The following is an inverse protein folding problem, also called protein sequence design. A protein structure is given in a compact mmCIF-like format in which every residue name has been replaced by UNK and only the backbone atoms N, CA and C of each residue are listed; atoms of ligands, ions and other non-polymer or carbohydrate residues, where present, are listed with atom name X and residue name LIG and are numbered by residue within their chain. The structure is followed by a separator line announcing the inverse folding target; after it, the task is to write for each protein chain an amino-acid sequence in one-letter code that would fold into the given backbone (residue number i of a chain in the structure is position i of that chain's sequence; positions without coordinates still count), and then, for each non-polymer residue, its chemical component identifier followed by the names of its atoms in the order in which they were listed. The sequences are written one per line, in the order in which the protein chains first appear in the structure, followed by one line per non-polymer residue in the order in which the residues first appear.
data_IF_636251002834
#
_entry.id   IF_636251002834
#
_cell.length_a   1.000
_cell.length_b   1.000
_cell.length_c   1.000
_cell.angle_alpha   90.00
_cell.angle_beta   90.00
_cell.angle_gamma   90.00
#
_symmetry.space_group_name_H-M   'P 1'
#
loop_
_entity.id
_entity.type
_entity.pdbx_description
1 polymer ?
#
# COMPACT_ATOMS: atom_id res chain seq x y z
N UNK A 1 6.26 -12.27 -4.56
CA UNK A 1 6.80 -12.38 -6.19
C UNK A 1 5.55 -12.91 -6.66
N UNK A 2 5.42 -11.79 -7.87
CA UNK A 2 4.61 -12.00 -9.13
C UNK A 2 5.15 -12.45 -10.01
N UNK A 3 4.57 -13.84 -10.95
CA UNK A 3 4.61 -14.65 -11.70
C UNK A 3 4.06 -14.28 -13.04
N UNK A 4 4.36 -13.99 -14.54
CA UNK A 4 3.70 -14.43 -15.66
C UNK A 4 3.12 -15.70 -15.86
N UNK A 5 1.91 -15.89 -16.13
CA UNK A 5 1.08 -17.74 -16.13
C UNK A 5 1.36 -17.74 -17.75
N UNK A 6 2.37 -18.61 -18.39
CA UNK A 6 2.39 -19.32 -19.30
C UNK A 6 0.82 -19.36 -20.57
N UNK A 7 0.84 -18.93 -21.49
CA UNK A 7 -0.58 -19.21 -22.18
C UNK A 7 -1.59 -17.82 -21.10
N UNK A 8 -1.58 -17.13 -20.57
CA UNK A 8 -2.33 -16.02 -19.88
C UNK A 8 -1.49 -15.04 -19.40
N UNK A 9 -1.70 -13.87 -20.94
CA UNK A 9 -0.68 -12.75 -20.84
C UNK A 9 -1.56 -12.02 -19.96
N UNK A 10 -3.01 -11.73 -19.93
CA UNK A 10 -3.52 -10.76 -18.83
C UNK A 10 -3.23 -11.51 -17.22
N UNK A 11 -2.95 -12.85 -17.04
CA UNK A 11 -3.02 -13.03 -15.75
C UNK A 11 -1.62 -13.04 -15.25
N UNK A 12 -1.61 -13.17 -13.77
CA UNK A 12 -0.54 -13.13 -12.90
C UNK A 12 -0.45 -13.96 -11.83
N UNK A 13 0.40 -14.81 -11.54
CA UNK A 13 0.67 -15.67 -10.38
C UNK A 13 1.01 -14.65 -8.80
N UNK A 14 0.71 -14.38 -7.72
CA UNK A 14 1.31 -14.10 -6.93
C UNK A 14 2.02 -15.25 -5.78
N UNK A 15 3.08 -15.02 -5.67
CA UNK A 15 3.80 -16.41 -4.58
C UNK A 15 3.41 -15.60 -2.99
N UNK A 16 3.43 -16.96 -2.54
CA UNK A 16 3.27 -16.61 -1.04
C UNK A 16 2.07 -15.56 -0.47
N UNK A 17 1.26 -15.77 -1.08
CA UNK A 17 -0.33 -14.52 -1.04
C UNK A 17 -0.90 -15.87 0.13
N UNK A 18 -1.19 -15.50 1.06
CA UNK A 18 -1.72 -16.14 2.12
C UNK A 18 -3.24 -16.12 1.70
N UNK A 19 -3.70 -16.59 2.67
CA UNK A 19 -5.34 -17.02 2.94
C UNK A 19 -5.93 -15.46 3.43
N UNK A 20 -5.42 -14.91 4.35
CA UNK A 20 -6.25 -13.33 4.92
C UNK A 20 -5.65 -12.67 3.50
N UNK A 21 -4.73 -12.26 3.22
CA UNK A 21 -4.70 -11.24 1.72
C UNK A 21 -5.47 -11.62 0.77
N UNK A 22 -5.51 -13.38 0.49
CA UNK A 22 -6.87 -13.51 -0.57
C UNK A 22 -8.10 -13.32 -0.41
N UNK A 23 -8.52 -13.29 0.91
CA UNK A 23 -9.99 -12.65 1.61
C UNK A 23 -9.99 -11.51 0.94
N UNK A 24 -8.91 -10.69 2.18
CA UNK A 24 -9.37 -9.03 1.90
C UNK A 24 -9.17 -8.36 0.66
N UNK A 25 -8.40 -8.93 -0.37
CA UNK A 25 -8.19 -8.41 -1.62
C UNK A 25 -9.41 -8.87 -2.74
N UNK A 26 -10.16 -10.04 -2.34
CA UNK A 26 -11.48 -10.67 -2.91
C UNK A 26 -12.56 -9.38 -2.25
N UNK A 27 -12.83 -9.05 -0.75
CA UNK A 27 -14.20 -8.42 -0.59
C UNK A 27 -13.51 -7.11 -0.58
N UNK A 28 -12.33 -6.34 -1.19
CA UNK A 28 -12.13 -5.18 -1.28
C UNK A 28 -12.93 -5.30 -2.58
N UNK A 29 -13.42 -6.10 -3.46
CA UNK A 29 -14.05 -5.71 -4.53
C UNK A 29 -13.47 -5.08 -5.88
N UNK A 30 -13.67 -4.07 -6.42
CA UNK A 30 -13.44 -3.37 -7.50
C UNK A 30 -12.73 -2.49 -6.91
N UNK A 31 -12.24 -2.02 -5.60
CA UNK A 31 -10.95 -1.18 -5.15
C UNK A 31 -9.89 -2.27 -5.83
N UNK A 32 -9.91 -3.23 -5.87
CA UNK A 32 -8.53 -4.09 -6.06
C UNK A 32 -8.80 -4.95 -7.28
N UNK A 33 -7.24 -5.05 -7.61
CA UNK A 33 -7.03 -6.17 -8.80
C UNK A 33 -7.54 -7.32 -8.71
N UNK A 34 -8.52 -7.62 -9.31
CA UNK A 34 -9.43 -9.14 -9.43
C UNK A 34 -8.82 -10.02 -9.05
N UNK A 35 -9.12 -10.74 -8.39
CA UNK A 35 -8.40 -12.33 -8.03
C UNK A 35 -9.12 -13.62 -8.42
N UNK A 36 -8.61 -14.34 -9.45
CA UNK A 36 -9.63 -15.43 -10.46
C UNK A 36 -9.23 -16.20 -9.35
N UNK A 37 -8.45 -16.93 -8.49
CA UNK A 37 -8.73 -17.89 -7.88
C UNK A 37 -7.37 -18.65 -6.62
N UNK A 38 -7.21 -18.88 -5.45
CA UNK A 38 -6.12 -19.64 -4.78
C UNK A 38 -5.53 -20.59 -5.40
N UNK A 39 -4.53 -20.73 -5.75
CA UNK A 39 -3.71 -21.97 -6.07
C UNK A 39 -2.90 -22.58 -4.63
N UNK A 40 -2.69 -23.44 -4.51
CA UNK A 40 -2.37 -24.53 -3.38
C UNK A 40 -1.48 -25.81 -4.12
N UNK A 41 -0.31 -25.59 -4.35
CA UNK A 41 0.59 -26.91 -4.50
C UNK A 41 1.60 -27.57 -4.28
N UNK A 42 1.85 -28.55 -4.81
CA UNK A 42 3.14 -29.50 -4.39
C UNK A 42 4.19 -29.78 -5.53
N UNK A 43 5.17 -29.36 -5.64
CA UNK A 43 6.02 -29.70 -6.74
C UNK A 43 6.90 -30.82 -5.99
N UNK A 44 7.16 -31.81 -6.66
CA UNK A 44 8.71 -32.88 -6.43
C UNK A 44 9.94 -31.80 -7.14
N UNK A 45 10.99 -31.68 -6.29
CA UNK A 45 11.96 -31.05 -6.72
C UNK A 45 13.41 -32.42 -6.33
N UNK A 46 13.53 -33.11 -7.12
CA UNK A 46 14.57 -34.14 -6.76
C UNK A 46 13.98 -34.71 -5.92
N UNK A 47 14.82 -34.43 -4.71
CA UNK A 47 14.80 -35.61 -3.10
C UNK A 47 13.75 -35.05 -2.59
N UNK A 48 13.49 -33.59 -3.33
CA UNK A 48 12.59 -33.14 -2.26
C UNK A 48 10.86 -32.58 -2.47
N UNK A 49 10.07 -32.13 -1.45
CA UNK A 49 8.62 -31.58 -1.92
C UNK A 49 8.90 -30.01 -1.97
N UNK A 50 8.78 -28.89 -2.53
CA UNK A 50 8.11 -27.92 -2.37
C UNK A 50 6.79 -27.67 -2.37
N UNK A 51 6.07 -27.11 -1.13
CA UNK A 51 4.88 -26.55 -0.73
C UNK A 51 4.75 -25.37 -1.20
N UNK A 52 3.84 -25.07 -2.14
CA UNK A 52 3.76 -23.66 -2.98
C UNK A 52 2.40 -23.21 -2.30
N UNK A 53 2.26 -21.64 -1.98
CA UNK A 53 0.70 -21.20 -1.34
C UNK A 53 0.60 -19.74 -2.48
N UNK A 54 -0.69 -19.46 -3.41
CA UNK A 54 -0.52 -17.89 -3.59
C UNK A 54 -1.68 -18.15 -4.47
N UNK A 55 -2.28 -16.87 -5.24
CA UNK A 55 -3.71 -16.79 -5.93
C UNK A 55 -2.91 -16.09 -7.03
N UNK A 56 -3.86 -16.53 -8.15
CA UNK A 56 -3.82 -15.58 -9.26
C UNK A 56 -4.83 -14.65 -9.43
N UNK A 57 -4.27 -13.64 -10.13
CA UNK A 57 -4.55 -12.51 -10.52
C UNK A 57 -4.55 -11.81 -11.85
N UNK A 58 -5.57 -10.59 -12.36
CA UNK A 58 -5.44 -10.01 -13.37
C UNK A 58 -3.84 -8.94 -13.16
N UNK A 59 -3.72 -9.12 -14.74
CA UNK A 59 -2.22 -7.94 -14.24
C UNK A 59 -2.62 -7.03 -14.77
N UNK A 60 -1.50 -5.75 -14.11
CA UNK A 60 -1.82 -4.47 -14.09
C UNK A 60 -0.41 -3.72 -13.72
N UNK A 61 -0.52 -2.66 -14.03
CA UNK A 61 1.00 -1.85 -14.65
C UNK A 61 1.16 -0.95 -12.83
N UNK A 62 2.11 -1.18 -11.56
CA UNK A 62 2.50 -0.65 -10.79
C UNK A 62 2.37 1.04 -11.18
N UNK A 63 1.77 2.22 -10.42
CA UNK A 63 1.95 3.75 -10.81
C UNK A 63 3.64 4.13 -10.58
N UNK A 64 4.35 3.29 -9.97
CA UNK A 64 5.67 3.88 -9.28
C UNK A 64 6.73 3.10 -10.94
N UNK A 65 5.93 2.12 -11.59
CA UNK A 65 6.83 2.28 -12.85
C UNK A 65 7.10 3.37 -13.83
N UNK A 66 8.35 3.54 -14.63
CA UNK A 66 8.50 4.28 -15.04
C UNK A 66 8.32 4.75 -16.30
N UNK A 67 7.61 5.92 -16.46
CA UNK A 67 6.77 6.32 -17.53
C UNK A 67 5.19 5.93 -17.62
N UNK A 68 4.80 4.86 -16.18
CA UNK A 68 3.30 4.93 -16.25
C UNK A 68 2.03 5.76 -16.34
N UNK A 69 2.56 7.04 -15.17
CA UNK A 69 2.19 8.26 -15.45
C UNK A 69 2.80 9.47 -15.80
N UNK A 70 2.23 9.91 -17.22
CA UNK A 70 2.87 11.12 -17.59
C UNK A 70 2.36 12.62 -16.66
N UNK A 71 3.05 13.33 -16.85
CA UNK A 71 3.10 14.18 -15.71
C UNK A 71 1.87 15.37 -16.42
N UNK A 72 1.30 14.95 -17.57
CA UNK A 72 -0.36 15.65 -17.51
C UNK A 72 -1.83 14.61 -17.16
N UNK A 73 -1.18 13.71 -16.27
CA UNK A 73 -2.45 12.41 -15.65
C UNK A 73 -2.33 12.94 -14.32
N UNK A 74 -0.89 12.88 -13.68
CA UNK A 74 -0.99 12.92 -12.15
C UNK A 74 -1.92 13.09 -11.38
N UNK A 75 -2.39 14.86 -11.98
CA UNK A 75 -3.76 14.97 -11.39
C UNK A 75 -5.15 14.19 -11.39
N UNK A 76 -5.37 13.63 -12.06
CA UNK A 76 -6.65 12.57 -12.78
C UNK A 76 -5.98 11.53 -11.96
N UNK A 77 -5.09 10.83 -11.54
CA UNK A 77 -4.62 9.95 -10.81
C UNK A 77 -4.83 9.92 -9.55
N UNK A 78 -4.17 11.29 -9.08
CA UNK A 78 -4.58 11.71 -7.70
C UNK A 78 -5.35 11.74 -7.28
N UNK A 79 -7.18 12.36 -7.78
CA UNK A 79 -8.05 11.98 -7.86
C UNK A 79 -8.86 10.53 -7.56
N UNK A 80 -8.11 9.50 -8.55
CA UNK A 80 -8.27 7.96 -8.26
C UNK A 80 -7.73 7.31 -7.08
N UNK A 81 -6.41 7.64 -7.05
CA UNK A 81 -5.79 7.49 -5.60
C UNK A 81 -6.78 7.43 -4.67
N UNK A 82 -7.18 8.67 -3.88
CA UNK A 82 -7.79 9.23 -3.06
C UNK A 82 -9.22 8.25 -2.73
N UNK A 83 -10.06 8.80 -4.18
CA UNK A 83 -11.19 7.87 -4.32
C UNK A 83 -10.88 6.15 -4.12
N UNK A 84 -10.30 5.69 -4.63
CA UNK A 84 -10.00 3.91 -4.31
C UNK A 84 -10.03 3.55 -2.86
N UNK A 85 -9.02 4.23 -2.42
CA UNK A 85 -8.77 4.40 -0.77
C UNK A 85 -10.20 4.97 -0.09
N UNK A 86 -11.13 6.02 -0.47
CA UNK A 86 -11.90 6.56 0.26
C UNK A 86 -13.26 5.06 0.53
N UNK A 87 -12.89 4.55 -0.86
CA UNK A 87 -14.14 3.62 -1.14
C UNK A 87 -13.45 2.24 -0.51
N UNK A 88 -12.33 2.12 -0.43
CA UNK A 88 -11.99 1.17 -0.14
C UNK A 88 -12.25 1.12 1.72
N UNK A 89 -12.37 2.47 2.57
CA UNK A 89 -12.45 2.41 4.03
C UNK A 89 -14.06 2.16 4.48
N UNK A 90 -14.75 2.93 2.74
CA UNK A 90 -16.18 2.44 2.93
C UNK A 90 -16.62 1.22 3.06
N UNK A 91 -15.80 -0.37 2.34
CA UNK A 91 -16.13 -1.52 2.91
C UNK A 91 -15.87 -1.46 4.03
N UNK A 92 -15.24 -1.34 5.34
CA UNK A 92 -14.61 -1.20 6.52
C UNK A 92 -13.16 -2.50 6.24
N UNK A 93 -12.49 -1.70 5.77
CA UNK A 93 -10.77 -2.32 5.23
C UNK A 93 -10.14 -1.22 4.95
N UNK A 94 -9.09 -1.33 5.86
CA UNK A 94 -7.87 -0.85 6.00
C UNK A 94 -6.55 -1.76 5.23
N UNK A 95 -6.16 -1.02 4.35
CA UNK A 95 -5.17 -1.47 3.72
C UNK A 95 -3.83 -1.94 4.27
N UNK A 96 -3.63 -0.68 5.07
CA UNK A 96 -1.99 -1.27 5.93
C UNK A 96 -0.64 -0.97 5.56
N UNK A 97 -0.84 -0.75 3.78
CA UNK A 97 0.61 -0.46 2.99
C UNK A 97 0.65 0.18 1.98
N UNK A 98 -0.44 1.37 1.69
CA UNK A 98 -1.30 2.09 1.51
C UNK A 98 0.18 2.85 0.61
N UNK A 99 0.88 3.09 -0.44
CA UNK A 99 2.36 2.95 -1.26
C UNK A 99 2.01 2.63 -2.84
N UNK A 100 2.77 3.66 -3.47
CA UNK A 100 2.71 3.91 -5.07
C UNK A 100 2.82 2.63 -5.54
N UNK A 101 3.96 1.73 -4.69
CA UNK A 101 4.30 0.35 -5.31
C UNK A 101 2.78 -0.57 -5.64
N UNK A 102 1.93 -0.52 -4.47
CA UNK A 102 0.77 -1.03 -4.12
C UNK A 102 -0.56 -0.55 -5.28
N UNK A 103 -0.02 0.78 -5.88
CA UNK A 103 -1.32 1.09 -6.54
C UNK A 103 -1.10 0.76 -7.80
N UNK A 104 -1.86 -0.13 -8.68
CA UNK A 104 -1.72 -0.69 -10.41
C UNK A 104 -2.77 0.47 -11.25
N UNK A 105 -2.40 0.36 -12.53
CA UNK A 105 -3.41 1.09 -13.23
C UNK A 105 -3.47 -0.52 -14.08
N UNK A 106 -5.18 -0.66 -14.09
CA UNK A 106 -5.92 -1.93 -14.84
C UNK A 106 -5.84 -1.71 -15.97
N UNK A 107 -6.15 -2.87 -17.06
CA UNK A 107 -6.38 -2.64 -18.25
C UNK A 107 -7.39 -1.73 -18.93
N UNK A 108 -8.09 -1.06 -17.81
CA UNK A 108 -9.58 0.21 -17.84
C UNK A 108 -8.63 1.49 -17.63
N UNK A 109 -7.38 1.68 -17.17
CA UNK A 109 -6.58 2.57 -17.07
C UNK A 109 -7.23 3.57 -15.67
N UNK A 110 -7.98 2.42 -14.95
CA UNK A 110 -8.43 2.97 -13.55
C UNK A 110 -7.47 2.23 -12.32
N UNK A 111 -6.95 3.06 -11.42
CA UNK A 111 -6.32 2.88 -10.34
C UNK A 111 -6.97 1.78 -9.39
N UNK A 112 -6.22 0.51 -9.26
CA UNK A 112 -6.71 -0.26 -8.26
C UNK A 112 -5.89 -0.63 -7.02
N UNK A 113 -6.17 -1.30 -5.79
CA UNK A 113 -5.18 -1.66 -5.08
C UNK A 113 -4.47 -3.25 -5.17
N UNK A 114 -3.54 -3.46 -4.53
CA UNK A 114 -2.86 -4.92 -4.62
C UNK A 114 -2.40 -4.42 -3.41
N UNK A 115 -1.77 -5.73 -2.60
CA UNK A 115 -1.03 -6.43 -2.05
C UNK A 115 -1.53 -5.91 -0.45
N UNK A 116 -2.63 -6.86 0.32
CA UNK A 116 -3.20 -6.88 1.28
C UNK A 116 -3.06 -7.47 2.20
N UNK A 117 -1.87 -7.90 2.30
CA UNK A 117 -1.29 -8.71 3.15
C UNK A 117 -0.75 -7.94 4.72
N UNK A 118 -1.21 -6.43 4.75
CA UNK A 118 -1.05 -5.83 6.03
C UNK A 118 -2.59 -4.75 6.03
N UNK A 119 -2.99 -5.35 5.50
CA UNK A 119 -4.55 -4.86 5.56
C UNK A 119 -5.23 -5.88 6.62
N UNK A 120 -6.61 -5.42 6.67
CA UNK A 120 -7.52 -5.47 7.86
C UNK A 120 -8.92 -5.45 7.74
N UNK A 121 -9.84 -6.17 8.81
CA UNK A 121 -11.38 -4.92 8.32
C UNK A 121 -10.93 -4.22 9.69
N UNK A 122 -11.78 -3.06 9.72
CA UNK A 122 -12.03 -2.07 10.49
C UNK A 122 -12.32 -2.75 12.27
N UNK A 123 -13.57 -3.49 11.78
CA UNK A 123 -14.45 -4.00 13.22
C UNK A 123 -13.64 -4.95 13.64
N UNK A 124 -12.45 -5.65 12.82
CA UNK A 124 -11.76 -6.80 13.39
C UNK A 124 -10.83 -7.05 14.77
N UNK A 125 -10.86 -7.99 15.56
CA UNK A 125 -10.52 -7.97 17.16
C UNK A 125 -8.87 -7.50 16.43
N UNK A 126 -7.88 -6.34 17.56
CA UNK A 126 -6.51 -5.68 16.84
C UNK A 126 -5.95 -6.99 16.64
N UNK A 127 -6.17 -8.12 17.84
CA UNK A 127 -5.46 -9.45 18.60
C UNK A 127 -5.12 -9.92 17.61
N UNK A 128 -5.91 -10.10 16.03
CA UNK A 128 -5.74 -11.20 15.64
C UNK A 128 -4.90 -10.87 14.25
N UNK A 129 -4.72 -9.55 14.54
CA UNK A 129 -3.74 -8.90 13.59
C UNK A 129 -2.49 -9.05 13.66
N UNK A 130 -1.39 -9.66 12.39
CA UNK A 130 -0.07 -9.93 12.53
C UNK A 130 0.84 -9.56 11.23
N UNK A 131 0.97 -8.49 10.74
CA UNK A 131 1.01 -7.73 9.90
C UNK A 131 2.59 -6.69 10.39
N UNK A 132 3.24 -6.09 9.34
CA UNK A 132 3.99 -5.52 9.60
C UNK A 132 3.76 -3.91 9.39
N UNK A 133 4.66 -3.11 9.21
CA UNK A 133 4.48 -2.37 8.51
C UNK A 133 6.24 -1.67 7.50
N UNK A 134 5.86 -0.50 7.01
CA UNK A 134 6.49 -0.01 6.14
C UNK A 134 7.21 1.10 6.60
N UNK A 135 8.31 0.85 6.87
CA UNK A 135 9.09 2.34 8.21
C UNK A 135 9.16 3.70 7.51
N UNK A 136 9.28 3.84 6.30
CA UNK A 136 9.41 5.03 6.15
C UNK A 136 7.47 5.37 5.42
N UNK A 137 6.91 5.20 6.07
CA UNK A 137 5.41 5.16 5.50
C UNK A 137 4.51 5.09 6.83
N UNK A 138 5.20 4.74 7.88
CA UNK A 138 4.90 4.55 8.99
C UNK A 138 4.07 6.11 9.75
N UNK A 139 2.87 6.28 10.10
CA UNK A 139 2.83 7.83 10.57
C UNK A 139 2.71 7.82 12.55
N UNK A 140 2.86 8.55 12.48
CA UNK A 140 3.29 9.59 13.68
C UNK A 140 2.37 8.89 14.70
N UNK A 141 1.44 9.20 14.40
CA UNK A 141 -0.08 8.83 15.46
C UNK A 141 -0.04 6.70 15.31
N UNK A 142 0.73 5.96 14.52
CA UNK A 142 0.62 4.67 14.51
C UNK A 142 2.07 4.25 15.78
N UNK A 143 2.98 5.14 15.61
CA UNK A 143 4.27 4.89 16.20
C UNK A 143 4.10 5.22 17.68
N UNK A 144 3.17 6.14 18.42
CA UNK A 144 2.22 6.78 19.35
C UNK A 144 1.49 5.35 19.90
N UNK A 145 0.59 4.71 19.31
CA UNK A 145 -0.16 3.70 19.64
C UNK A 145 0.90 2.71 19.54
N UNK A 146 1.34 2.16 19.05
CA UNK A 146 2.59 1.10 19.44
C UNK A 146 2.82 1.52 20.63
N UNK A 147 3.28 2.45 20.78
CA UNK A 147 4.04 2.52 22.14
C UNK A 147 3.01 2.34 23.22
N UNK A 148 1.78 3.15 23.37
CA UNK A 148 1.13 3.63 24.10
C UNK A 148 0.60 1.59 24.47
N UNK A 149 0.22 0.71 23.61
CA UNK A 149 -0.20 -0.68 23.52
C UNK A 149 0.95 -1.23 23.65
N UNK A 150 2.23 -1.08 24.01
CA UNK A 150 3.32 -2.17 23.69
C UNK A 150 3.38 -3.19 22.75
N UNK A 151 3.05 -2.95 21.66
CA UNK A 151 2.85 -3.47 20.20
C UNK A 151 3.46 -2.77 18.94
N UNK A 152 4.48 -3.42 18.56
CA UNK A 152 5.42 -2.28 17.50
C UNK A 152 5.14 -3.61 16.15
N UNK A 153 4.47 -3.45 15.02
CA UNK A 153 4.03 -2.28 15.32
C UNK A 153 2.50 -2.66 15.55
N UNK A 154 1.67 -1.38 16.07
CA UNK A 154 0.43 -1.40 16.15
C UNK A 154 -0.65 -1.23 14.57
N UNK A 155 -1.79 -2.19 14.73
CA UNK A 155 -2.58 -2.39 14.04
C UNK A 155 -2.56 -1.22 13.09
N UNK A 156 -2.88 -1.36 11.79
CA UNK A 156 -3.57 0.30 10.97
C UNK A 156 -4.98 0.08 10.81
N UNK A 157 -5.13 2.12 11.28
CA UNK A 157 -6.24 2.24 10.83
C UNK A 157 -6.47 2.98 9.74
N UNK A 158 -7.72 3.69 9.56
CA UNK A 158 -8.02 4.15 8.17
C UNK A 158 -7.12 5.74 8.14
N UNK A 159 -6.75 5.87 8.91
CA UNK A 159 -6.03 7.39 9.00
C UNK A 159 -4.51 6.85 8.67
N UNK A 160 -3.96 5.77 9.21
CA UNK A 160 -2.47 5.49 8.52
C UNK A 160 -2.44 5.25 6.54
N UNK A 161 -3.61 4.65 6.22
CA UNK A 161 -3.62 4.56 4.54
C UNK A 161 -4.05 6.07 4.19
N UNK A 162 -4.31 7.20 4.95
CA UNK A 162 -4.19 8.29 4.27
C UNK A 162 -3.13 8.92 4.37
N UNK A 163 -2.25 8.70 5.65
CA UNK A 163 -0.80 9.06 5.71
C UNK A 163 -0.48 8.18 4.24
N UNK A 164 0.04 7.56 4.10
CA UNK A 164 0.62 6.30 3.43
C UNK A 164 0.17 7.17 1.77
N UNK A 165 -1.10 7.00 1.79
CA UNK A 165 -1.52 7.99 0.63
C UNK A 165 -1.27 9.64 -0.21
N UNK A 166 -0.94 10.22 1.26
CA UNK A 166 0.14 11.67 1.27
C UNK A 166 0.95 11.49 0.70
N UNK A 167 2.05 10.78 1.30
CA UNK A 167 3.12 10.62 0.79
C UNK A 167 3.12 9.58 -0.43
N UNK A 168 2.34 8.94 -1.19
CA UNK A 168 2.41 8.23 -2.16
C UNK A 168 2.14 9.05 -3.11
N UNK A 169 1.26 10.11 -3.24
CA UNK A 169 0.73 11.49 -3.89
C UNK A 169 2.10 12.08 -3.99
N UNK A 170 2.59 12.64 -3.18
CA UNK A 170 3.99 13.46 -3.10
C UNK A 170 5.08 12.74 -3.58
N UNK A 171 5.23 11.11 -3.72
CA UNK A 171 6.13 10.54 -4.90
C UNK A 171 6.01 10.57 -6.17
N UNK A 172 4.74 11.00 -6.41
CA UNK A 172 3.81 11.02 -7.85
C UNK A 172 4.27 11.80 -8.32
N UNK A 173 3.99 13.06 -7.37
CA UNK A 173 4.44 14.75 -8.23
C UNK A 173 5.76 14.25 -8.16
N UNK A 174 6.75 14.70 -7.30
CA UNK A 174 7.98 14.66 -7.26
C UNK A 174 8.75 13.99 -8.06
N UNK A 175 8.42 12.77 -8.01
CA UNK A 175 8.91 11.46 -8.65
C UNK A 175 10.14 11.14 -7.81
N UNK A 176 10.51 11.59 -6.01
CA UNK A 176 11.58 11.39 -5.54
C UNK A 176 10.95 10.49 -4.29
N UNK A 177 11.41 9.42 -3.40
CA UNK A 177 11.24 8.43 -2.33
C UNK A 177 10.93 9.33 -1.38
N UNK A 178 10.07 9.07 -0.57
CA UNK A 178 9.63 9.52 0.41
C UNK A 178 10.36 9.04 1.75
N UNK A 179 11.37 10.31 1.59
CA UNK A 179 12.37 10.45 2.98
C UNK A 179 13.53 10.16 2.63
N UNK A 180 13.65 9.40 1.58
CA UNK A 180 14.90 9.09 0.44
C UNK A 180 15.37 7.69 0.79
N UNK A 181 16.49 6.88 0.11
CA UNK A 181 16.82 5.58 0.73
C UNK A 181 17.30 5.66 1.69
N UNK A 182 16.70 5.10 2.47
CA UNK A 182 16.59 4.55 4.39
C UNK A 182 16.67 3.28 4.07
N UNK A 183 17.18 2.30 4.99
CA UNK A 183 16.33 1.05 5.59
C UNK A 183 15.76 1.04 6.18
N UNK A 184 15.35 -0.03 6.98
CA UNK A 184 14.26 -0.56 7.49
C UNK A 184 14.34 -0.23 9.35
N UNK A 185 16.04 -0.26 9.57
CA UNK A 185 16.12 0.15 11.18
C UNK A 185 17.01 1.64 10.75
N UNK A 186 16.65 2.62 10.12
CA UNK A 186 17.09 3.60 10.15
C UNK A 186 16.55 4.82 11.51
N UNK A 187 17.96 4.76 12.66
CA UNK A 187 17.09 5.25 14.02
C UNK A 187 17.11 6.77 13.55
N UNK A 188 17.57 7.38 12.84
CA UNK A 188 17.30 8.42 11.98
C UNK A 188 16.07 8.94 11.85
N UNK A 189 15.42 7.95 10.69
CA UNK A 189 14.06 8.72 9.97
C UNK A 189 13.21 8.32 11.36
N UNK A 190 13.08 7.15 11.64
CA UNK A 190 12.12 7.49 13.40
C UNK A 190 12.13 8.52 14.46
N UNK A 191 13.50 8.94 14.12
CA UNK A 191 13.55 9.48 15.45
C UNK A 191 12.60 11.07 14.59
N UNK A 192 12.58 11.39 13.57
CA UNK A 192 12.84 12.28 13.11
C UNK A 192 10.53 12.31 12.67
N UNK A 193 10.40 11.08 12.23
CA UNK A 193 8.85 10.78 12.36
C UNK A 193 8.22 10.86 13.95
N UNK A 194 9.15 10.65 14.81
CA UNK A 194 8.02 10.50 16.39
C UNK A 194 8.41 11.85 16.89
N UNK A 195 9.23 13.08 15.98
CA UNK A 195 9.03 14.77 16.43
C UNK A 195 7.97 15.04 15.32
N UNK A 196 7.48 14.03 14.43
CA UNK A 196 5.96 14.22 13.54
C UNK A 196 7.05 15.33 12.27
N UNK A 197 8.37 14.95 11.80
CA UNK A 197 8.24 15.47 10.41
C UNK A 197 8.40 14.63 9.35
N UNK A 198 8.30 14.69 8.42
CA UNK A 198 7.89 14.56 6.98
C UNK A 198 8.39 14.91 6.21
N UNK A 199 8.43 14.78 4.79
CA UNK A 199 8.53 14.88 3.27
C UNK A 199 8.32 16.40 3.21
N UNK A 200 9.17 17.65 2.43
CA UNK A 200 8.89 18.40 1.97
C UNK A 200 7.93 18.83 1.20
N UNK A 201 6.94 19.09 1.63
CA UNK A 201 5.63 20.13 0.77
C UNK A 201 5.97 20.63 -0.34
N UNK A 202 6.52 21.18 0.28
CA UNK A 202 7.01 22.57 -1.02
C UNK A 202 7.75 22.36 -1.87
N UNK A 203 7.91 21.02 -2.29
CA UNK A 203 8.66 20.45 -3.53
C UNK A 203 7.76 20.57 -4.42
N UNK A 204 6.47 20.12 -4.18
CA UNK A 204 4.89 20.01 -4.92
C UNK A 204 4.93 21.24 -5.69
N UNK A 205 5.33 21.62 -6.46
CA UNK A 205 4.38 22.97 -7.21
C UNK A 205 3.01 23.34 -7.18
N UNK A 206 2.42 22.72 -7.18
CA UNK A 206 0.49 23.33 -7.26
C UNK A 206 0.22 23.08 -5.61
N UNK A 207 -0.02 24.56 -5.53
CA UNK A 207 -0.84 24.66 -4.35
C UNK A 207 -1.93 23.74 -4.11
N UNK A 208 -2.91 23.36 -4.91
CA UNK A 208 -3.71 22.53 -4.61
C UNK A 208 -3.53 21.21 -4.21
N UNK A 209 -2.70 20.52 -5.01
CA UNK A 209 -2.23 19.35 -4.90
C UNK A 209 -1.38 19.17 -3.25
N UNK A 210 -0.69 19.93 -3.32
CA UNK A 210 0.30 20.82 -1.63
C UNK A 210 -0.74 20.51 -0.82
N UNK A 211 -1.38 21.54 -0.72
CA UNK A 211 -3.11 20.94 -0.04
C UNK A 211 -3.70 19.89 0.68
N UNK A 212 -3.57 19.26 -0.39
CA UNK A 212 -4.51 17.99 -0.45
C UNK A 212 -3.51 17.01 0.21
N UNK A 213 -2.16 16.85 0.03
CA UNK A 213 -1.14 16.33 0.60
C UNK A 213 -0.86 16.64 2.13
N UNK A 214 -0.82 18.22 2.55
CA UNK A 214 -0.85 18.26 3.66
C UNK A 214 -1.84 18.26 4.64
N UNK A 215 -3.19 17.54 3.89
CA UNK A 215 -4.02 17.18 5.17
C UNK A 215 -3.86 16.45 5.38
N UNK A 216 -3.65 14.89 3.74
CA UNK A 216 -3.61 13.62 4.22
C UNK A 216 -2.76 13.10 5.17
N UNK A 217 -1.13 13.77 5.27
CA UNK A 217 -0.34 13.69 5.97
C UNK A 217 -0.44 14.25 7.75
N UNK A 218 -0.99 15.12 7.69
CA UNK A 218 -1.72 15.72 9.07
C UNK A 218 -2.68 14.45 9.58
N UNK A 219 -3.49 13.70 9.16
CA UNK A 219 -4.21 12.86 9.88
C UNK A 219 -3.31 11.92 10.39
N UNK A 220 -2.25 11.54 10.11
CA UNK A 220 -0.77 10.42 10.36
C UNK A 220 -0.24 11.19 11.51
N UNK A 221 -0.52 12.81 12.10
CA UNK A 221 0.03 13.60 12.96
C UNK A 221 1.15 14.27 12.64
N UNK A 222 1.33 14.29 11.20
CA UNK A 222 2.52 15.02 10.51
C UNK A 222 2.72 16.35 11.12
N UNK A 223 3.65 17.13 11.30
CA UNK A 223 3.67 18.64 11.74
C UNK A 223 4.30 19.79 10.58
N UNK A 224 3.70 20.00 9.85
CA UNK A 224 3.95 20.89 8.86
C UNK A 224 2.92 22.30 8.69
#
# INVERSE_FOLDING_TARGET
MIYRIKGQPSKVFKFKGGFREYQLQKAAGDCAIPVCGKVIGKLNIGNGRLYFDGFIMDLATPLSAPGAVPPSQRRSIMHQMIHVVERLHTRGIVHGDVKLENMLLDNQGLVRLCDFGEGRYVDEDERVWHGATTMPFESLNRLQRAEESGRDPSPPIVEDDMFGLGLSIWQLHTGETPHGEFADDDIELKERQRKGQTVDVAAVQDPETREIITSLLRMGGARI
#
